data_IF_136794793303
#
_entry.id   IF_136794793303
#
_cell.length_a   1.000
_cell.length_b   1.000
_cell.length_c   1.000
_cell.angle_alpha   90.00
_cell.angle_beta   90.00
_cell.angle_gamma   90.00
#
_symmetry.space_group_name_H-M   'P 1'
#
loop_
_entity.id
_entity.type
_entity.pdbx_description
1 polymer ?
#
# COMPACT_ATOMS: atom_id res chain seq x y z
N UNK A 1 59.84 -30.23 -54.69
CA UNK A 1 60.10 -28.75 -54.41
C UNK A 1 59.06 -27.92 -53.84
N UNK A 2 59.14 -27.50 -52.82
CA UNK A 2 57.57 -26.67 -52.24
C UNK A 2 57.33 -26.83 -51.05
N UNK A 3 58.07 -26.12 -50.09
CA UNK A 3 57.99 -26.12 -48.52
C UNK A 3 57.09 -24.96 -48.68
N UNK A 4 56.06 -25.05 -47.38
CA UNK A 4 54.78 -24.10 -47.53
C UNK A 4 55.25 -23.73 -45.97
N UNK A 5 55.97 -22.73 -45.60
CA UNK A 5 56.20 -21.99 -44.27
C UNK A 5 55.01 -21.65 -43.97
N UNK A 6 54.45 -21.88 -42.63
CA UNK A 6 53.56 -21.80 -41.81
C UNK A 6 53.84 -20.68 -40.74
N UNK A 7 54.63 -19.43 -40.83
CA UNK A 7 54.81 -18.67 -39.78
C UNK A 7 53.60 -18.23 -39.38
N UNK A 8 53.46 -18.85 -37.94
CA UNK A 8 51.84 -18.23 -37.39
C UNK A 8 52.44 -17.93 -36.22
N UNK A 9 52.74 -16.31 -36.14
CA UNK A 9 52.70 -15.69 -34.98
C UNK A 9 51.42 -15.11 -33.94
N UNK A 10 51.76 -15.83 -33.08
CA UNK A 10 50.57 -15.22 -32.30
C UNK A 10 50.11 -13.93 -32.01
N UNK A 11 49.19 -13.54 -32.62
CA UNK A 11 48.70 -12.14 -32.21
C UNK A 11 48.42 -11.91 -30.51
N UNK A 12 49.22 -11.26 -30.18
CA UNK A 12 48.63 -10.75 -28.59
C UNK A 12 47.65 -9.80 -28.64
N UNK A 13 46.31 -10.31 -28.39
CA UNK A 13 44.99 -9.07 -28.29
C UNK A 13 45.41 -8.78 -26.84
N UNK A 14 46.15 -7.43 -27.59
CA UNK A 14 46.38 -6.59 -25.97
C UNK A 14 44.79 -6.26 -25.48
N UNK A 15 44.29 -7.45 -24.12
CA UNK A 15 42.95 -6.73 -23.58
C UNK A 15 43.61 -5.46 -22.60
N UNK A 16 43.01 -4.40 -23.01
CA UNK A 16 43.32 -3.13 -22.39
C UNK A 16 42.95 -3.31 -20.89
N UNK A 17 44.19 -4.18 -19.87
CA UNK A 17 43.67 -3.92 -18.34
C UNK A 17 43.38 -2.86 -18.01
N UNK A 18 42.26 -2.52 -17.55
CA UNK A 18 42.03 -1.42 -16.48
C UNK A 18 42.85 -1.98 -15.43
N UNK A 19 43.89 -0.77 -15.23
CA UNK A 19 44.94 -0.82 -14.13
C UNK A 19 43.91 -0.56 -12.80
N UNK A 20 43.72 -2.04 -12.32
CA UNK A 20 43.18 -2.08 -10.49
C UNK A 20 44.31 -1.36 -9.93
N UNK A 21 43.48 -0.31 -9.54
CA UNK A 21 44.75 0.90 -8.46
C UNK A 21 44.52 -0.11 -7.37
N UNK A 22 45.98 -0.41 -6.61
CA UNK A 22 45.92 -1.20 -5.43
C UNK A 22 45.76 -0.16 -4.42
N UNK A 23 45.75 1.08 -4.75
CA UNK A 23 45.48 2.31 -3.72
C UNK A 23 44.54 2.29 -2.94
N UNK A 24 43.65 2.30 -3.81
CA UNK A 24 41.72 2.42 -3.62
C UNK A 24 41.46 0.78 -2.64
N UNK A 25 42.24 -0.15 -2.60
CA UNK A 25 41.74 -1.13 -2.08
C UNK A 25 42.73 -1.81 -0.80
N UNK A 26 42.07 -0.82 -0.10
CA UNK A 26 41.39 -0.92 1.88
C UNK A 26 42.29 -1.20 2.75
N UNK A 27 42.28 -0.64 3.58
CA UNK A 27 43.08 -0.38 5.21
C UNK A 27 44.47 0.17 5.50
N UNK A 28 45.01 1.19 5.90
CA UNK A 28 46.17 1.59 6.12
C UNK A 28 46.39 0.40 7.38
N UNK A 29 47.09 -0.84 7.20
CA UNK A 29 47.82 -1.24 8.22
C UNK A 29 48.81 -0.60 8.63
N UNK A 30 48.19 -0.42 10.22
CA UNK A 30 48.68 0.54 11.35
C UNK A 30 49.42 -0.68 11.39
N UNK A 31 51.33 -0.87 11.34
CA UNK A 31 52.16 -1.31 11.79
C UNK A 31 52.41 -1.29 13.04
N UNK A 32 52.01 -2.74 13.89
CA UNK A 32 51.77 -3.22 15.03
C UNK A 32 51.04 -3.56 15.49
N UNK A 33 49.62 -3.24 15.26
CA UNK A 33 48.64 -3.85 15.93
C UNK A 33 47.95 -5.18 15.35
N UNK A 34 48.19 -6.27 16.47
CA UNK A 34 47.80 -7.59 16.01
C UNK A 34 46.43 -7.68 15.09
N UNK A 35 46.37 -8.25 14.07
CA UNK A 35 44.95 -8.21 13.71
C UNK A 35 44.30 -8.99 14.48
N UNK A 36 43.18 -8.59 15.04
CA UNK A 36 42.08 -9.85 15.70
C UNK A 36 41.56 -10.97 14.97
N UNK A 37 42.17 -11.92 14.63
CA UNK A 37 41.60 -12.77 13.16
C UNK A 37 40.38 -13.56 13.55
N UNK A 38 40.13 -13.55 14.95
CA UNK A 38 38.73 -13.91 15.29
C UNK A 38 37.12 -12.79 15.02
N UNK A 39 37.56 -11.38 15.10
CA UNK A 39 36.50 -10.56 14.43
C UNK A 39 36.45 -10.76 12.95
N UNK A 40 37.39 -10.50 12.57
CA UNK A 40 37.48 -10.58 10.86
C UNK A 40 36.76 -11.99 10.79
N UNK A 41 36.81 -13.20 11.21
CA UNK A 41 36.06 -14.23 10.60
C UNK A 41 34.20 -13.97 11.33
N UNK A 42 34.62 -13.45 12.16
CA UNK A 42 32.93 -13.17 12.61
C UNK A 42 32.26 -12.46 11.01
N UNK A 43 32.85 -10.94 11.22
CA UNK A 43 31.95 -10.12 10.75
C UNK A 43 31.93 -10.79 8.95
N UNK A 44 33.45 -11.90 8.59
CA UNK A 44 32.88 -12.18 7.02
C UNK A 44 32.07 -12.99 7.02
N UNK A 45 31.44 -13.88 8.82
CA UNK A 45 30.57 -14.95 8.30
C UNK A 45 29.08 -14.16 8.61
N UNK A 46 29.13 -12.83 9.30
CA UNK A 46 27.83 -12.21 8.91
C UNK A 46 27.16 -12.12 7.94
N UNK A 47 28.69 -11.19 7.05
CA UNK A 47 27.92 -11.09 5.58
C UNK A 47 27.74 -12.21 4.98
N UNK A 48 28.27 -13.40 5.27
CA UNK A 48 28.07 -14.24 4.32
C UNK A 48 26.98 -14.77 4.65
N UNK A 49 26.12 -15.14 5.47
CA UNK A 49 24.89 -15.01 5.79
C UNK A 49 23.91 -13.87 5.09
N UNK A 50 24.12 -12.88 4.97
CA UNK A 50 23.29 -11.43 4.74
C UNK A 50 23.22 -11.63 3.17
N UNK A 51 24.29 -11.99 2.55
CA UNK A 51 24.51 -12.39 1.32
C UNK A 51 23.91 -13.59 0.76
N UNK A 52 23.35 -14.71 1.06
CA UNK A 52 22.92 -15.87 1.69
C UNK A 52 21.46 -15.41 1.54
N UNK A 53 21.16 -15.12 2.53
CA UNK A 53 19.72 -14.19 2.99
C UNK A 53 19.21 -13.35 1.47
N UNK A 54 19.65 -12.32 1.21
CA UNK A 54 19.41 -11.60 -0.11
C UNK A 54 19.28 -12.52 -1.24
N UNK A 55 20.46 -13.74 -1.39
CA UNK A 55 19.98 -14.18 -2.92
C UNK A 55 18.48 -15.20 -2.52
N UNK A 56 17.99 -16.00 -1.45
CA UNK A 56 16.82 -16.23 -1.23
C UNK A 56 15.73 -15.45 -1.46
N UNK A 57 16.00 -13.81 -0.77
CA UNK A 57 14.72 -13.35 -1.26
C UNK A 57 13.84 -13.31 -2.85
N UNK A 58 12.69 -13.27 -2.84
CA UNK A 58 11.82 -13.02 -4.12
C UNK A 58 12.17 -11.67 -4.81
N UNK A 59 11.95 -11.73 -5.82
CA UNK A 59 12.27 -10.49 -6.82
C UNK A 59 11.47 -9.13 -6.19
N UNK A 60 10.45 -9.02 -5.26
CA UNK A 60 9.67 -8.14 -5.28
C UNK A 60 10.62 -7.49 -3.96
N UNK A 61 11.32 -8.41 -2.69
CA UNK A 61 11.70 -8.50 -1.79
C UNK A 61 13.27 -7.98 -2.30
N UNK A 62 13.62 -8.09 -3.46
CA UNK A 62 15.01 -7.51 -3.67
C UNK A 62 14.88 -6.42 -4.12
N UNK A 63 13.42 -6.08 -4.86
CA UNK A 63 13.25 -4.36 -5.26
C UNK A 63 13.28 -3.49 -4.15
N UNK A 64 12.28 -3.99 -3.01
CA UNK A 64 12.10 -3.17 -1.95
C UNK A 64 13.51 -2.77 -0.75
N UNK A 65 14.73 -3.84 -1.24
CA UNK A 65 15.68 -3.18 -0.59
C UNK A 65 16.88 -3.00 -1.63
N UNK A 66 16.49 -2.65 -2.62
CA UNK A 66 17.62 -2.24 -3.64
C UNK A 66 18.08 -1.18 -3.73
N UNK A 67 17.06 0.22 -2.78
CA UNK A 67 17.87 0.84 -2.24
C UNK A 67 19.13 1.24 -1.52
N UNK A 68 19.08 0.17 -0.97
CA UNK A 68 20.23 -0.20 0.12
C UNK A 68 21.76 -0.62 -0.65
N UNK A 69 21.41 -1.07 -2.04
CA UNK A 69 22.27 -1.75 -2.79
C UNK A 69 23.01 -0.82 -3.82
N UNK A 70 24.10 -1.07 -4.27
CA UNK A 70 24.52 -0.38 -5.72
C UNK A 70 23.95 -1.50 -6.34
N UNK A 71 23.73 -0.31 -7.93
CA UNK A 71 22.77 -1.58 -9.00
C UNK A 71 24.02 -2.73 -9.17
N UNK A 72 25.44 -2.16 -9.24
CA UNK A 72 26.38 -3.84 -9.48
C UNK A 72 25.86 -4.56 -8.77
N UNK A 73 26.16 -4.72 -7.33
CA UNK A 73 25.49 -5.45 -6.20
C UNK A 73 24.02 -6.52 -6.92
N UNK A 74 22.97 -5.51 -7.17
CA UNK A 74 21.96 -6.10 -7.35
C UNK A 74 21.42 -6.92 -8.89
N UNK A 75 22.54 -6.56 -9.69
CA UNK A 75 22.82 -7.57 -10.79
C UNK A 75 23.59 -8.99 -10.45
N UNK A 76 24.86 -8.74 -9.67
CA UNK A 76 25.70 -9.62 -9.14
C UNK A 76 24.36 -10.86 -8.15
N UNK A 77 23.85 -10.39 -7.24
CA UNK A 77 22.83 -10.79 -6.54
C UNK A 77 21.80 -11.84 -7.36
N UNK A 78 21.60 -11.09 -8.93
CA UNK A 78 20.21 -12.01 -9.20
C UNK A 78 21.43 -12.84 -10.05
N UNK A 79 22.48 -12.98 -10.87
CA UNK A 79 23.42 -13.89 -11.74
C UNK A 79 23.33 -14.64 -9.91
N UNK A 80 23.50 -14.71 -8.77
CA UNK A 80 23.89 -15.77 -7.66
C UNK A 80 22.55 -16.56 -7.58
N UNK A 81 21.38 -15.73 -7.36
CA UNK A 81 20.10 -16.25 -7.20
C UNK A 81 19.95 -17.20 -8.26
N UNK A 82 19.73 -17.13 -9.69
CA UNK A 82 19.38 -18.21 -10.79
C UNK A 82 20.10 -19.25 -10.54
N UNK A 83 21.42 -19.24 -9.70
CA UNK A 83 22.53 -20.33 -10.00
C UNK A 83 21.84 -21.67 -8.99
N UNK A 84 21.87 -22.68 -9.37
CA UNK A 84 21.77 -23.16 -7.98
C UNK A 84 22.24 -23.49 -7.00
N UNK A 85 21.83 -24.18 -5.79
CA UNK A 85 22.77 -23.91 -4.33
C UNK A 85 24.11 -24.88 -4.36
N UNK A 86 23.59 -26.15 -4.74
CA UNK A 86 24.78 -26.35 -5.68
C UNK A 86 26.10 -25.93 -5.71
N UNK A 87 25.74 -25.27 -7.23
CA UNK A 87 26.92 -25.17 -7.94
C UNK A 87 28.05 -24.37 -7.26
N UNK A 88 29.10 -24.39 -7.78
CA UNK A 88 30.59 -23.55 -7.20
C UNK A 88 30.43 -22.45 -7.55
N UNK A 89 29.89 -22.15 -8.62
CA UNK A 89 29.92 -20.55 -9.47
C UNK A 89 29.26 -19.56 -8.48
N UNK A 90 27.74 -20.25 -7.81
CA UNK A 90 26.97 -19.66 -7.22
C UNK A 90 27.95 -19.24 -5.79
N UNK A 91 28.14 -20.16 -4.89
CA UNK A 91 29.36 -19.70 -3.88
C UNK A 91 30.49 -18.87 -4.07
N UNK A 92 31.15 -18.75 -5.36
CA UNK A 92 31.98 -17.95 -6.10
C UNK A 92 31.36 -16.28 -5.78
N UNK A 93 30.57 -16.37 -6.56
CA UNK A 93 29.81 -15.55 -7.06
C UNK A 93 28.71 -14.64 -6.11
N UNK A 94 28.23 -15.36 -4.24
CA UNK A 94 28.25 -14.98 -3.74
C UNK A 94 29.20 -14.15 -2.42
N UNK A 95 30.84 -15.12 -2.67
CA UNK A 95 31.42 -14.29 -1.77
C UNK A 95 31.92 -13.40 -2.87
N UNK A 96 31.97 -12.90 -3.85
CA UNK A 96 32.11 -12.05 -5.15
C UNK A 96 31.20 -11.06 -4.28
N UNK A 97 30.08 -10.70 -4.46
CA UNK A 97 29.46 -9.71 -3.67
C UNK A 97 29.39 -9.70 -2.13
N UNK A 98 29.87 -10.59 -1.19
CA UNK A 98 29.99 -10.15 0.37
C UNK A 98 31.18 -9.46 0.38
N UNK A 99 32.51 -9.54 -1.01
CA UNK A 99 33.06 -8.11 -0.78
C UNK A 99 32.82 -6.87 -1.48
N UNK A 100 31.89 -6.97 -2.25
CA UNK A 100 31.73 -5.65 -2.76
C UNK A 100 30.84 -4.93 -1.87
N UNK A 101 29.52 -5.47 -1.19
CA UNK A 101 29.13 -5.25 0.07
C UNK A 101 29.81 -4.22 1.46
N UNK A 102 31.11 -4.87 1.70
CA UNK A 102 31.74 -4.56 2.46
C UNK A 102 32.37 -3.13 1.99
N UNK A 103 33.07 -3.34 0.62
CA UNK A 103 33.33 -1.87 0.34
C UNK A 103 32.56 -1.04 -0.31
N UNK A 104 31.35 -0.72 -0.46
CA UNK A 104 30.00 0.31 -0.95
C UNK A 104 29.43 -0.24 -0.02
N UNK A 105 29.20 -1.10 0.74
CA UNK A 105 27.77 -0.62 1.81
C UNK A 105 28.24 -0.15 3.07
N UNK A 106 27.75 1.25 3.76
CA UNK A 106 27.69 1.33 4.53
C UNK A 106 27.33 0.84 5.94
N UNK A 107 27.80 0.43 7.49
CA UNK A 107 27.09 -0.08 8.48
C UNK A 107 26.25 0.34 8.78
N UNK A 108 25.18 1.20 8.27
CA UNK A 108 23.59 1.21 8.92
C UNK A 108 22.52 0.68 7.45
N UNK A 109 23.37 0.70 6.30
CA UNK A 109 22.65 0.05 5.53
C UNK A 109 22.53 -1.23 5.58
N UNK A 110 24.28 -1.99 5.83
CA UNK A 110 24.14 -3.27 6.60
C UNK A 110 23.01 -4.14 7.05
N UNK A 111 23.10 -3.24 8.72
CA UNK A 111 21.90 -3.35 9.70
C UNK A 111 20.63 -3.41 9.10
N UNK A 112 20.34 -2.71 8.01
CA UNK A 112 18.60 -2.78 7.64
C UNK A 112 18.61 -3.43 6.73
N UNK A 113 19.43 -4.19 6.15
CA UNK A 113 19.84 -5.63 4.93
C UNK A 113 19.68 -6.33 5.58
N UNK A 114 20.55 -6.69 7.04
CA UNK A 114 20.22 -7.72 7.66
C UNK A 114 18.87 -7.89 8.41
N UNK A 115 18.55 -6.96 8.91
CA UNK A 115 17.14 -6.90 9.34
C UNK A 115 15.86 -7.23 8.51
N UNK A 116 16.07 -6.77 6.97
CA UNK A 116 14.95 -7.13 6.24
C UNK A 116 15.46 -9.00 5.64
N UNK A 117 16.60 -9.32 5.45
CA UNK A 117 16.65 -10.92 5.71
C UNK A 117 15.71 -11.63 6.81
N UNK A 118 16.15 -11.02 7.74
CA UNK A 118 15.59 -11.82 9.18
C UNK A 118 14.05 -11.55 9.33
N UNK A 119 13.48 -10.28 8.51
CA UNK A 119 12.14 -10.43 8.33
C UNK A 119 11.17 -11.16 6.85
N UNK A 120 12.09 -10.97 5.95
CA UNK A 120 12.00 -11.80 4.53
C UNK A 120 12.51 -13.87 5.06
N UNK A 121 13.09 -13.99 5.87
CA UNK A 121 12.45 -15.44 6.05
C UNK A 121 11.41 -15.98 7.53
N UNK A 122 10.89 -15.45 8.10
CA UNK A 122 9.76 -15.27 8.84
C UNK A 122 8.37 -15.01 8.41
N UNK A 123 8.76 -13.98 7.49
CA UNK A 123 7.24 -13.18 7.15
C UNK A 123 7.12 -13.50 5.45
N UNK A 124 8.23 -13.95 4.54
CA UNK A 124 7.51 -13.81 3.14
C UNK A 124 7.73 -12.38 2.90
N UNK A 125 7.64 -11.43 3.61
CA UNK A 125 7.42 -10.19 3.10
C UNK A 125 8.37 -9.02 3.86
N UNK A 126 8.70 -8.04 2.53
CA UNK A 126 9.73 -7.08 3.18
C UNK A 126 9.12 -6.15 2.96
N UNK A 127 8.92 -4.92 4.24
CA UNK A 127 8.12 -3.74 4.48
C UNK A 127 9.53 -2.79 4.93
N UNK A 128 10.06 -2.17 3.63
CA UNK A 128 10.76 -0.70 4.48
C UNK A 128 10.30 0.04 5.12
N UNK A 129 10.53 -0.01 6.46
CA UNK A 129 9.52 0.57 7.72
C UNK A 129 10.18 2.38 7.73
N UNK A 130 10.97 2.60 6.72
CA UNK A 130 10.90 4.23 6.89
C UNK A 130 10.56 4.76 5.72
N UNK A 131 10.93 3.92 4.33
CA UNK A 131 9.96 4.76 3.47
C UNK A 131 8.13 4.43 3.67
N UNK A 132 7.93 3.33 4.76
CA UNK A 132 6.20 3.12 5.18
C UNK A 132 5.78 4.37 5.78
N UNK A 133 7.07 4.67 7.05
CA UNK A 133 6.77 6.10 7.69
C UNK A 133 6.08 6.87 7.55
N UNK A 134 7.34 7.36 6.23
CA UNK A 134 7.38 8.75 5.49
C UNK A 134 5.91 8.62 4.47
N UNK A 135 5.54 7.42 3.89
CA UNK A 135 4.95 7.38 3.00
C UNK A 135 3.19 7.69 4.15
N UNK A 136 3.60 6.98 5.48
CA UNK A 136 2.25 7.23 6.18
C UNK A 136 2.11 8.80 6.52
N UNK A 137 2.85 9.40 6.94
CA UNK A 137 3.36 10.73 7.45
C UNK A 137 2.76 11.57 6.27
N UNK A 138 2.96 11.54 5.20
CA UNK A 138 2.52 11.63 4.03
C UNK A 138 0.99 11.81 3.22
N UNK A 139 0.67 10.87 3.89
CA UNK A 139 -0.94 10.36 3.83
C UNK A 139 -1.55 11.52 4.45
N UNK A 140 -1.05 11.12 5.98
CA UNK A 140 -1.69 12.04 7.29
C UNK A 140 -2.20 13.19 6.81
N UNK A 141 -0.84 13.96 6.57
CA UNK A 141 -0.70 15.62 6.08
C UNK A 141 -1.64 15.80 5.39
N UNK A 142 -1.65 15.48 4.20
CA UNK A 142 -2.52 15.30 3.22
C UNK A 142 -3.83 15.35 2.71
N UNK A 143 -4.08 14.22 4.01
CA UNK A 143 -5.70 14.50 4.46
C UNK A 143 -6.13 15.13 5.11
N UNK A 144 -5.39 15.67 6.18
CA UNK A 144 -5.52 16.95 7.01
C UNK A 144 -5.48 18.23 6.30
N UNK A 145 -5.24 18.80 4.61
CA UNK A 145 -5.20 19.40 4.18
C UNK A 145 -4.27 20.27 4.13
N UNK A 146 -3.41 19.94 4.41
CA UNK A 146 -1.94 20.89 4.93
C UNK A 146 -1.72 20.97 3.74
N UNK A 147 -1.54 22.76 3.08
CA UNK A 147 -0.61 23.08 2.12
C UNK A 147 0.33 22.83 1.60
N UNK A 148 1.35 22.92 2.65
CA UNK A 148 2.53 22.56 3.01
C UNK A 148 3.48 21.42 2.58
N UNK A 149 2.59 20.29 3.46
CA UNK A 149 2.49 19.34 2.72
C UNK A 149 2.10 18.78 1.44
N UNK A 150 0.95 19.21 0.94
CA UNK A 150 0.74 19.30 -0.39
C UNK A 150 2.27 19.69 -1.45
N UNK A 151 2.71 21.02 -1.16
CA UNK A 151 4.17 21.07 -1.62
C UNK A 151 5.22 21.03 -1.87
N UNK A 152 5.39 20.20 -0.38
CA UNK A 152 6.68 19.31 -0.33
C UNK A 152 6.06 18.12 -1.00
N UNK A 153 5.37 17.56 -1.00
CA UNK A 153 5.45 16.51 -1.70
C UNK A 153 5.14 16.44 -2.83
N UNK A 154 5.11 17.61 -3.96
CA UNK A 154 5.10 17.78 -5.53
C UNK A 154 6.66 18.05 -5.68
N UNK A 155 7.31 18.98 -4.66
CA UNK A 155 8.67 19.65 -4.70
C UNK A 155 9.46 18.46 -5.16
N UNK A 156 9.02 17.03 -3.74
CA UNK A 156 9.61 16.04 -4.15
C UNK A 156 9.57 15.08 -5.23
N UNK A 157 8.83 15.39 -5.67
CA UNK A 157 7.80 14.65 -6.71
C UNK A 157 8.84 14.14 -8.49
N UNK A 158 8.82 15.87 -8.34
CA UNK A 158 9.82 16.71 -9.23
C UNK A 158 11.06 16.20 -9.36
N UNK A 159 11.98 16.58 -7.82
CA UNK A 159 13.09 16.09 -7.71
C UNK A 159 13.48 14.54 -7.91
N UNK A 160 12.50 13.61 -7.85
CA UNK A 160 12.27 12.33 -8.18
C UNK A 160 12.16 11.99 -9.90
N UNK A 161 11.97 12.74 -10.56
CA UNK A 161 11.39 12.71 -11.81
C UNK A 161 9.93 11.92 -11.88
N UNK A 162 9.26 12.14 -11.28
CA UNK A 162 8.15 11.19 -11.34
C UNK A 162 6.87 11.73 -11.72
N UNK A 163 6.14 11.80 -12.64
CA UNK A 163 4.84 12.12 -13.43
C UNK A 163 3.92 12.35 -12.36
N UNK A 164 4.09 13.31 -11.03
CA UNK A 164 2.87 13.60 -10.76
C UNK A 164 2.21 14.99 -10.68
N UNK A 165 1.31 15.23 -11.60
CA UNK A 165 0.89 16.43 -11.49
C UNK A 165 -0.37 17.26 -9.86
N UNK A 166 0.29 18.19 -9.53
CA UNK A 166 -0.82 19.16 -8.92
C UNK A 166 -2.27 18.65 -9.17
N UNK A 167 -2.39 18.74 -10.32
CA UNK A 167 -4.24 17.77 -10.60
C UNK A 167 -4.46 16.46 -10.07
N UNK A 168 -3.52 15.98 -10.42
CA UNK A 168 -3.30 14.34 -9.92
C UNK A 168 -3.64 14.22 -8.58
N UNK A 169 -2.59 14.82 -7.67
CA UNK A 169 -2.58 14.96 -6.42
C UNK A 169 -3.73 15.20 -5.54
N UNK A 170 -3.98 16.37 -6.29
CA UNK A 170 -5.53 16.83 -5.37
C UNK A 170 -6.77 16.08 -5.78
N UNK A 171 -6.74 15.10 -7.04
CA UNK A 171 -8.08 14.46 -7.60
C UNK A 171 -7.91 12.85 -6.30
N UNK A 172 -6.53 12.77 -6.42
CA UNK A 172 -6.65 11.61 -4.65
C UNK A 172 -7.00 11.81 -3.91
N UNK A 173 -6.49 12.96 -3.58
CA UNK A 173 -6.95 13.51 -1.82
C UNK A 173 -8.48 13.72 -2.06
N UNK A 174 -8.73 14.14 -2.96
CA UNK A 174 -10.41 14.90 -2.98
C UNK A 174 -10.85 13.20 -2.90
N UNK A 175 -10.92 12.39 -3.58
CA UNK A 175 -11.39 10.82 -4.05
C UNK A 175 -11.54 9.97 -3.01
N UNK A 176 -10.48 10.67 -1.99
CA UNK A 176 -10.67 9.54 -0.66
C UNK A 176 -11.10 10.23 0.66
N UNK A 177 -11.41 11.52 0.58
CA UNK A 177 -12.24 12.48 1.72
C UNK A 177 -13.37 12.09 0.86
N UNK A 178 -13.76 12.40 -0.19
CA UNK A 178 -14.99 11.84 -0.72
C UNK A 178 -15.88 9.92 -0.36
N UNK A 179 -15.12 9.65 -0.85
CA UNK A 179 -15.08 8.25 0.45
C UNK A 179 -15.49 8.35 1.65
N UNK A 180 -14.38 8.41 2.57
CA UNK A 180 -14.23 9.15 3.76
C UNK A 180 -15.79 9.63 4.36
N UNK A 181 -16.09 10.94 3.68
CA UNK A 181 -17.42 11.64 3.86
C UNK A 181 -18.80 10.22 3.58
N UNK A 182 -18.57 9.67 2.84
CA UNK A 182 -19.94 8.45 2.13
C UNK A 182 -19.91 7.15 3.22
N UNK A 183 -18.63 6.99 4.39
CA UNK A 183 -19.19 6.14 5.28
C UNK A 183 -19.64 7.01 6.30
N UNK A 184 -18.83 8.03 6.94
CA UNK A 184 -19.55 8.75 8.27
C UNK A 184 -21.52 9.47 7.75
N UNK A 185 -21.97 9.17 7.18
CA UNK A 185 -23.07 9.51 6.84
C UNK A 185 -24.32 8.31 7.36
N UNK A 186 -23.74 7.22 6.62
CA UNK A 186 -24.30 6.20 6.70
C UNK A 186 -24.75 5.12 8.56
N UNK A 187 -23.09 5.70 9.02
CA UNK A 187 -23.61 5.47 10.48
C UNK A 187 -24.25 6.09 11.40
N UNK A 188 -24.37 7.59 10.75
CA UNK A 188 -25.33 8.68 11.36
C UNK A 188 -26.76 8.71 11.29
N UNK A 189 -26.88 7.68 10.42
CA UNK A 189 -28.32 7.61 9.97
C UNK A 189 -29.37 6.64 10.89
N UNK A 190 -29.08 5.49 11.29
CA UNK A 190 -29.90 4.58 12.21
C UNK A 190 -29.33 4.99 13.49
N UNK A 191 -30.00 5.81 13.80
CA UNK A 191 -30.49 6.62 14.94
C UNK A 191 -31.94 6.94 15.37
N UNK A 192 -32.60 6.36 14.82
CA UNK A 192 -34.20 6.69 15.04
C UNK A 192 -35.10 6.06 14.42
N UNK A 193 -35.65 4.90 15.15
CA UNK A 193 -36.88 4.68 15.37
C UNK A 193 -37.23 3.34 16.39
N UNK A 194 -36.99 3.88 17.87
CA UNK A 194 -37.54 2.62 18.60
C UNK A 194 -38.49 3.08 19.78
N UNK A 195 -38.94 4.16 19.46
CA UNK A 195 -40.36 4.69 19.82
C UNK A 195 -41.66 4.09 19.35
N UNK A 196 -41.88 3.02 19.38
CA UNK A 196 -42.95 1.84 19.17
C UNK A 196 -43.31 1.09 19.96
N UNK A 197 -43.20 1.67 21.04
CA UNK A 197 -44.35 0.94 22.48
C UNK A 197 -44.57 1.91 23.71
N UNK A 198 -45.76 2.54 23.41
CA UNK A 198 -46.50 2.53 24.30
C UNK A 198 -47.94 3.32 24.03
N UNK A 199 -48.72 2.41 23.38
CA UNK A 199 -50.35 3.09 23.51
C UNK A 199 -51.08 1.29 23.56
N UNK A 200 -51.22 1.45 24.94
CA UNK A 200 -52.27 0.50 25.83
C UNK A 200 -52.71 0.72 26.83
N UNK A 201 -53.43 1.82 27.24
CA UNK A 201 -54.14 1.64 28.53
C UNK A 201 -54.25 3.25 28.57
N UNK A 202 -55.81 3.54 29.28
CA UNK A 202 -57.13 3.44 29.96
C UNK A 202 -58.22 4.39 29.51
N UNK A 203 -59.38 3.92 29.41
CA UNK A 203 -60.72 4.43 29.95
C UNK A 203 -60.51 6.09 30.57
N UNK A 204 -61.59 6.30 29.34
CA UNK A 204 -62.65 7.05 29.92
C UNK A 204 -63.21 7.67 31.27
N UNK A 205 -63.35 9.34 30.50
CA UNK A 205 -64.76 9.69 31.20
C UNK A 205 -65.07 11.40 30.53
N UNK A 206 -66.37 11.11 30.70
CA UNK A 206 -67.18 12.48 30.17
C UNK A 206 -66.77 13.68 30.54
N UNK A 207 -66.96 14.96 30.06
CA UNK A 207 -68.50 15.74 30.02
C UNK A 207 -68.26 17.33 29.81
N UNK A 208 -69.62 17.34 28.54
CA UNK A 208 -69.46 18.99 28.59
C UNK A 208 -68.34 19.68 27.61
N UNK A 209 -68.98 20.77 27.34
CA UNK A 209 -70.31 20.99 26.60
C UNK A 209 -70.08 23.12 25.75
N UNK A 210 -70.88 23.01 24.17
CA UNK A 210 -71.72 24.22 24.35
C UNK A 210 -69.84 24.59 22.94
N UNK A 211 -70.24 25.33 22.22
CA UNK A 211 -71.53 25.59 21.19
C UNK A 211 -70.80 26.70 20.09
N UNK A 212 -71.12 26.52 18.81
CA UNK A 212 -70.98 27.69 17.54
C UNK A 212 -71.42 27.07 16.24
N UNK A 213 -72.96 27.42 16.27
CA UNK A 213 -73.39 27.59 14.57
C UNK A 213 -72.99 28.46 13.75
N UNK A 214 -72.78 28.34 12.82
CA UNK A 214 -73.34 29.14 11.28
C UNK A 214 -72.91 27.84 9.84
N UNK A 215 -73.92 27.04 9.38
CA UNK A 215 -74.83 27.67 8.13
C UNK A 215 -74.29 28.34 7.00
N UNK A 216 -73.91 27.59 5.98
CA UNK A 216 -74.21 28.01 4.64
C UNK A 216 -74.23 26.21 3.86
N UNK A 217 -75.22 26.09 3.20
CA UNK A 217 -76.61 27.02 2.62
C UNK A 217 -76.18 26.72 0.93
N UNK A 218 -77.11 25.77 0.17
CA UNK A 218 -76.92 24.98 -1.20
C UNK A 218 -76.48 23.63 -1.56
N UNK A 219 -77.40 22.42 -1.45
CA UNK A 219 -78.57 22.41 -2.39
C UNK A 219 -77.56 22.39 -3.86
N UNK A 220 -78.35 21.09 -4.56
CA UNK A 220 -79.45 19.79 -4.54
C UNK A 220 -78.50 18.67 -5.39
N UNK A 221 -78.88 17.54 -5.54
CA UNK A 221 -79.29 16.94 -6.55
C UNK A 221 -78.64 15.38 -6.79
N UNK A 222 -79.60 14.12 -6.02
CA UNK A 222 -79.82 13.33 -7.38
C UNK A 222 -78.45 12.29 -7.28
N UNK A 223 -78.30 11.05 -6.50
CA UNK A 223 -78.49 9.67 -7.07
C UNK A 223 -77.32 8.37 -6.84
N UNK A 224 -78.13 7.31 -6.65
CA UNK A 224 -77.33 6.47 -6.17
C UNK A 224 -76.93 5.51 -7.05
N UNK A 225 -75.72 4.65 -6.54
CA UNK A 225 -75.65 3.38 -7.27
C UNK A 225 -74.29 2.33 -6.22
N UNK A 226 -74.51 1.60 -6.21
CA UNK A 226 -74.02 0.23 -5.88
C UNK A 226 -72.50 0.35 -6.40
N UNK A 227 -71.80 -0.09 -5.45
CA UNK A 227 -70.61 -1.08 -5.03
C UNK A 227 -69.88 -0.46 -3.86
N UNK A 228 -70.40 -1.60 -3.41
CA UNK A 228 -69.86 -2.73 -1.92
C UNK A 228 -69.32 -4.03 -2.34
N UNK A 229 -67.86 -4.17 -2.79
CA UNK A 229 -67.72 -5.76 -2.82
C UNK A 229 -66.31 -5.42 -3.88
N UNK A 230 -65.63 -4.50 -3.67
CA UNK A 230 -63.98 -4.90 -3.93
C UNK A 230 -62.52 -3.79 -3.26
N UNK A 231 -62.84 -3.32 -1.94
CA UNK A 231 -62.03 -2.85 -1.14
C UNK A 231 -61.09 -3.79 -0.51
N UNK A 232 -61.87 -5.05 -0.12
CA UNK A 232 -60.88 -5.90 1.08
C UNK A 232 -59.56 -6.67 0.38
N UNK A 233 -59.64 -6.90 -1.12
CA UNK A 233 -58.35 -8.27 -1.57
C UNK A 233 -56.97 -7.14 -1.81
N UNK A 234 -56.99 -5.29 -2.16
CA UNK A 234 -56.19 -4.49 -2.59
C UNK A 234 -55.22 -4.39 -1.19
N UNK A 235 -56.14 -4.01 -0.40
CA UNK A 235 -55.05 -3.23 1.28
C UNK A 235 -54.40 -4.69 1.77
N UNK A 236 -54.51 -5.59 1.59
CA UNK A 236 -54.09 -7.08 1.98
C UNK A 236 -52.81 -7.67 1.00
N UNK A 237 -52.64 -7.24 -0.36
CA UNK A 237 -51.86 -7.25 -1.08
C UNK A 237 -50.28 -6.14 -1.03
N UNK A 238 -51.18 -4.73 -0.74
CA UNK A 238 -50.29 -3.91 -0.01
C UNK A 238 -49.63 -4.20 1.03
N UNK A 239 -49.87 -4.59 2.05
CA UNK A 239 -49.55 -4.92 3.09
C UNK A 239 -48.50 -5.96 2.93
N UNK A 240 -48.69 -6.93 2.19
CA UNK A 240 -47.74 -7.86 1.82
C UNK A 240 -46.78 -7.14 1.21
N UNK A 241 -46.72 -6.38 0.34
CA UNK A 241 -45.50 -6.37 -0.67
C UNK A 241 -44.73 -4.78 0.10
N UNK A 242 -45.28 -4.42 1.39
CA UNK A 242 -44.25 -3.33 1.74
C UNK A 242 -43.86 -4.21 3.05
N UNK A 243 -44.11 -5.49 3.85
CA UNK A 243 -43.35 -6.60 4.46
C UNK A 243 -42.05 -6.94 3.42
N UNK A 244 -42.30 -7.46 2.31
CA UNK A 244 -41.51 -7.94 1.43
C UNK A 244 -40.34 -7.41 1.36
N UNK A 245 -40.63 -5.84 1.11
CA UNK A 245 -39.47 -4.68 0.67
C UNK A 245 -38.84 -4.35 1.50
N UNK A 246 -39.76 -4.08 3.25
CA UNK A 246 -38.85 -3.77 4.24
C UNK A 246 -37.71 -4.95 4.75
N UNK A 247 -38.03 -6.47 4.11
CA UNK A 247 -37.00 -7.63 4.48
C UNK A 247 -35.62 -7.68 3.36
N UNK A 248 -35.72 -6.73 2.44
CA UNK A 248 -34.73 -6.65 1.52
C UNK A 248 -33.74 -5.76 1.71
N UNK A 249 -34.06 -4.74 2.35
CA UNK A 249 -33.27 -3.43 2.77
C UNK A 249 -32.08 -3.75 3.50
N UNK A 250 -31.60 -4.71 4.56
CA UNK A 250 -30.58 -5.08 5.69
C UNK A 250 -29.38 -5.44 4.23
N UNK A 251 -29.97 -6.45 3.73
CA UNK A 251 -29.04 -7.46 2.65
C UNK A 251 -28.66 -6.10 1.75
N UNK A 252 -29.26 -5.07 0.79
CA UNK A 252 -28.13 -4.10 0.30
C UNK A 252 -27.74 -3.11 0.70
N UNK A 253 -27.76 -2.48 2.07
CA UNK A 253 -27.39 -1.82 2.57
C UNK A 253 -25.91 -2.19 3.17
N UNK A 254 -25.72 -4.09 3.44
CA UNK A 254 -24.23 -4.92 3.43
C UNK A 254 -23.76 -4.83 2.24
N UNK A 255 -24.30 -5.05 0.99
CA UNK A 255 -23.57 -5.01 -0.22
C UNK A 255 -22.59 -3.51 -0.21
N UNK A 256 -23.61 -2.60 0.05
CA UNK A 256 -23.11 -0.84 -0.10
C UNK A 256 -21.63 -0.61 0.93
N UNK A 257 -22.09 -1.01 1.97
CA UNK A 257 -21.16 -0.58 2.93
C UNK A 257 -19.40 -1.09 2.59
N UNK A 258 -20.10 -2.78 2.23
CA UNK A 258 -18.56 -3.92 1.58
C UNK A 258 -17.98 -3.06 -0.01
N UNK A 259 -18.75 -2.44 -0.89
CA UNK A 259 -18.81 -1.92 -1.77
C UNK A 259 -17.54 -0.33 -1.42
N UNK A 260 -18.19 0.33 -0.20
CA UNK A 260 -17.61 1.65 0.32
C UNK A 260 -16.15 1.54 0.62
N UNK A 261 -16.24 0.19 1.43
CA UNK A 261 -14.88 -0.31 2.32
C UNK A 261 -13.83 -0.34 1.14
N UNK A 262 -14.49 -1.11 0.21
CA UNK A 262 -13.23 -1.49 -0.94
C UNK A 262 -13.19 -0.63 -1.83
N UNK A 263 -14.17 0.38 -1.77
CA UNK A 263 -13.70 2.55 -2.83
C UNK A 263 -12.93 2.83 -2.32
N UNK A 264 -13.11 2.81 -0.68
CA UNK A 264 -12.14 3.44 0.35
C UNK A 264 -11.03 2.46 0.23
N UNK A 265 -10.56 1.75 0.49
CA UNK A 265 -9.04 1.07 0.34
C UNK A 265 -8.12 1.15 -1.17
N UNK A 266 -8.98 1.13 -1.96
CA UNK A 266 -8.87 1.60 -3.12
C UNK A 266 -8.18 2.77 -3.46
N UNK A 267 -9.15 4.04 -3.30
CA UNK A 267 -8.24 5.17 -3.08
C UNK A 267 -7.21 5.58 -1.97
N UNK A 268 -7.31 4.91 -1.17
CA UNK A 268 -5.78 4.69 -0.41
C UNK A 268 -4.91 4.18 -1.00
N UNK A 269 -4.71 3.02 -1.48
CA UNK A 269 -3.96 1.86 -1.92
C UNK A 269 -3.41 2.99 -3.18
N UNK A 270 -3.95 3.56 -3.93
CA UNK A 270 -3.79 4.42 -5.49
C UNK A 270 -3.04 5.54 -4.92
N UNK A 271 -3.02 6.33 -3.74
CA UNK A 271 -2.63 7.22 -3.32
C UNK A 271 -1.23 6.81 -2.84
N UNK A 272 -0.75 5.79 -2.01
CA UNK A 272 0.72 4.99 -1.51
C UNK A 272 1.28 5.03 -2.72
N UNK A 273 0.73 4.03 -3.65
CA UNK A 273 1.41 4.21 -4.63
C UNK A 273 1.75 5.22 -5.39
N UNK A 274 1.21 6.31 -5.42
CA UNK A 274 1.90 7.30 -6.22
C UNK A 274 2.88 8.32 -4.89
N UNK A 275 2.77 8.13 -4.05
CA UNK A 275 3.90 8.54 -2.75
C UNK A 275 4.90 7.47 -2.54
N UNK A 276 4.91 6.09 -3.22
CA UNK A 276 5.86 5.03 -2.68
C UNK A 276 7.33 5.71 -3.53
N UNK A 277 6.91 5.76 -4.86
CA UNK A 277 8.56 6.24 -5.79
C UNK A 277 9.45 7.37 -5.27
N UNK A 278 8.66 8.39 -4.58
CA UNK A 278 8.84 9.48 -4.18
C UNK A 278 9.46 9.53 -2.56
N UNK A 279 9.28 8.56 -1.96
CA UNK A 279 9.31 8.30 -0.62
C UNK A 279 10.77 7.51 -0.70
N UNK A 280 11.08 6.63 -2.07
CA UNK A 280 12.21 5.57 -1.95
C UNK A 280 13.21 6.79 -2.39
N UNK A 281 13.27 7.68 -3.39
CA UNK A 281 13.91 8.48 -3.58
C UNK A 281 14.23 9.60 -2.62
N UNK A 282 13.43 9.98 -1.76
CA UNK A 282 13.78 10.48 -0.19
C UNK A 282 15.15 10.01 0.52
N UNK A 283 14.21 8.79 0.89
CA UNK A 283 15.49 7.86 1.52
C UNK A 283 16.82 7.80 0.55
N UNK A 284 16.71 7.40 -0.37
CA UNK A 284 17.95 7.09 -1.25
C UNK A 284 19.15 8.58 -0.98
N UNK A 285 18.57 9.88 -0.57
CA UNK A 285 19.29 11.18 -1.25
C UNK A 285 19.81 11.05 0.50
N UNK A 286 18.58 11.11 1.44
CA UNK A 286 18.94 11.14 2.65
C UNK A 286 20.46 10.34 3.24
N UNK A 287 20.88 9.01 2.88
CA UNK A 287 21.41 8.01 3.20
C UNK A 287 22.75 8.18 2.88
#
# INVERSE_FOLDING_TARGET
MNFIHKNSTPRYIAASSSTFDFTKAGSTRIPGVRRNRNKDKVEAKEMDKIVNGLTYMNKGQIKAVAHLLTPEIVEELAIAARLPRSNQGRKRQEGLVAKRMRQYVDDASLEKLAAAVQLAESQNVYVDTDIAVLVETWRERLLEAETAAFQEVLKKAEEACVDLTAQRLAQLVRSYQLCLRQGEESTSGTSISDSAEDVFSRHANEDRSVGGTAQHGGDASDRPVNASEEVLTSRSLQASRTMALASLRPAEAQFTEAGRRRAQQLALNALEKALQPIAEYQVLNNS
#
